data_IF_912925338441
#
_entry.id   IF_912925338441
#
_cell.length_a   1.000
_cell.length_b   1.000
_cell.length_c   1.000
_cell.angle_alpha   90.00
_cell.angle_beta   90.00
_cell.angle_gamma   90.00
#
_symmetry.space_group_name_H-M   'P 1'
#
loop_
_entity.id
_entity.type
_entity.pdbx_description
1 polymer ?
#
# COMPACT_ATOMS: atom_id res chain seq x y z
N UNK A 1 50.01 23.28 25.95
CA UNK A 1 49.26 22.63 25.27
C UNK A 1 48.79 23.64 24.28
N UNK A 2 49.31 23.51 23.06
CA UNK A 2 48.29 24.35 22.23
C UNK A 2 47.41 24.43 21.67
N UNK A 3 46.20 24.92 22.04
CA UNK A 3 44.75 24.75 21.39
C UNK A 3 45.12 25.17 20.41
N UNK A 4 44.58 24.16 18.89
CA UNK A 4 44.34 24.72 18.03
C UNK A 4 42.94 25.45 18.05
N UNK A 5 42.99 26.61 18.79
CA UNK A 5 41.67 27.20 18.33
C UNK A 5 41.30 27.38 16.54
N UNK A 6 40.39 27.10 15.97
CA UNK A 6 39.72 27.18 14.71
C UNK A 6 39.99 25.69 13.89
N UNK A 7 40.51 24.17 14.69
CA UNK A 7 40.11 23.30 13.99
C UNK A 7 39.01 22.95 14.40
N UNK A 8 38.30 22.29 13.22
CA UNK A 8 36.68 21.80 12.77
C UNK A 8 36.93 20.82 13.75
N UNK A 9 37.31 19.68 14.15
CA UNK A 9 37.68 18.38 14.77
C UNK A 9 39.24 18.82 15.79
N UNK A 10 38.70 19.07 17.10
CA UNK A 10 40.05 19.09 17.74
C UNK A 10 40.83 17.75 18.19
N UNK A 11 40.10 16.18 17.97
CA UNK A 11 40.36 15.37 18.68
C UNK A 11 40.96 14.48 17.10
N UNK A 12 42.23 13.91 17.27
CA UNK A 12 42.65 13.25 15.86
C UNK A 12 42.00 12.09 15.16
N UNK A 13 41.57 11.38 16.53
CA UNK A 13 40.86 10.03 15.83
C UNK A 13 39.52 10.32 14.95
N UNK A 14 38.88 11.60 15.80
CA UNK A 14 37.55 11.76 15.37
C UNK A 14 37.52 12.35 13.63
N UNK A 15 38.67 13.03 13.27
CA UNK A 15 39.02 13.37 12.03
C UNK A 15 38.33 12.38 10.71
N UNK A 16 38.88 10.89 10.77
CA UNK A 16 38.25 9.89 9.84
C UNK A 16 36.88 9.09 10.11
N UNK A 17 36.36 9.50 11.18
CA UNK A 17 34.94 9.48 11.31
C UNK A 17 34.20 10.39 11.36
N UNK A 18 34.53 11.64 11.23
CA UNK A 18 33.69 12.70 10.50
C UNK A 18 33.91 12.69 9.29
N UNK A 19 34.90 12.72 8.73
CA UNK A 19 35.02 12.28 6.57
C UNK A 19 34.14 11.37 6.30
N UNK A 20 34.24 10.07 6.97
CA UNK A 20 32.87 9.08 6.89
C UNK A 20 31.76 9.04 6.92
N UNK A 21 31.33 9.84 8.15
CA UNK A 21 30.19 9.81 8.61
C UNK A 21 29.27 11.04 7.78
N UNK A 22 30.38 12.10 7.50
CA UNK A 22 29.91 13.06 6.40
C UNK A 22 29.11 12.94 4.84
N UNK A 23 30.20 11.36 4.64
CA UNK A 23 30.14 11.54 3.09
C UNK A 23 28.99 10.46 3.30
N UNK A 24 28.70 9.48 4.14
CA UNK A 24 27.67 8.57 4.05
C UNK A 24 26.23 9.02 4.84
N UNK A 25 26.21 10.57 5.60
CA UNK A 25 25.10 11.07 5.39
C UNK A 25 24.41 11.97 4.15
N UNK A 26 25.62 12.34 3.25
CA UNK A 26 25.53 13.01 2.08
C UNK A 26 25.12 11.98 0.72
N UNK A 27 25.63 10.93 0.94
CA UNK A 27 25.33 9.96 -0.05
C UNK A 27 23.66 9.40 0.53
N UNK A 28 23.56 9.38 1.56
CA UNK A 28 22.00 8.98 1.99
C UNK A 28 21.21 10.34 1.61
N UNK A 29 20.54 11.08 2.46
CA UNK A 29 20.22 12.54 1.99
C UNK A 29 20.70 13.00 0.68
N UNK A 30 21.59 13.60 0.43
CA UNK A 30 22.00 14.41 -1.09
C UNK A 30 21.38 13.22 -2.11
N UNK A 31 22.06 12.17 -2.15
CA UNK A 31 21.87 11.19 -2.89
C UNK A 31 20.31 10.78 -3.21
N UNK A 32 19.34 10.99 -2.31
CA UNK A 32 17.54 11.11 -2.29
C UNK A 32 17.46 12.22 -3.11
N UNK A 33 18.13 13.61 -2.30
CA UNK A 33 17.56 14.91 -3.08
C UNK A 33 18.05 15.10 -4.36
N UNK A 34 19.13 14.57 -4.84
CA UNK A 34 19.50 14.31 -6.46
C UNK A 34 18.76 13.75 -7.30
N UNK A 35 18.44 12.52 -6.51
CA UNK A 35 17.57 11.66 -7.52
C UNK A 35 15.97 12.33 -8.05
N UNK A 36 15.79 12.58 -6.66
CA UNK A 36 14.55 13.76 -6.76
C UNK A 36 14.54 14.85 -7.12
N UNK A 37 15.40 15.74 -7.60
CA UNK A 37 15.61 16.77 -8.39
C UNK A 37 15.91 16.31 -9.81
N UNK A 38 16.79 15.47 -10.66
CA UNK A 38 16.81 14.63 -11.63
C UNK A 38 15.81 13.80 -12.16
N UNK A 39 15.26 12.71 -11.52
CA UNK A 39 14.72 11.97 -11.79
C UNK A 39 13.30 11.55 -11.46
N UNK A 40 12.59 13.42 -10.94
CA UNK A 40 11.12 12.74 -10.33
C UNK A 40 10.04 12.57 -11.68
N UNK A 41 10.87 13.87 -12.54
CA UNK A 41 10.06 14.01 -13.61
C UNK A 41 9.75 12.54 -14.56
N UNK A 42 11.11 11.76 -14.45
CA UNK A 42 11.05 10.40 -15.41
C UNK A 42 10.44 8.93 -14.44
N UNK A 43 9.38 9.61 -13.50
CA UNK A 43 9.20 8.20 -12.43
C UNK A 43 8.33 7.29 -13.51
N UNK A 44 8.85 6.42 -14.12
CA UNK A 44 7.88 5.37 -14.71
C UNK A 44 7.27 4.43 -13.59
N UNK A 45 6.34 4.48 -12.85
CA UNK A 45 6.07 3.97 -11.98
C UNK A 45 6.39 4.01 -10.45
N UNK A 46 6.09 3.37 -9.19
CA UNK A 46 6.48 3.86 -7.79
C UNK A 46 7.17 3.27 -7.48
N UNK A 47 8.45 2.45 -8.09
CA UNK A 47 9.92 1.83 -8.45
C UNK A 47 10.90 3.00 -8.47
N UNK A 48 11.55 3.41 -7.81
CA UNK A 48 12.72 3.62 -8.07
C UNK A 48 13.80 2.87 -8.96
N UNK A 49 14.18 3.76 -9.82
CA UNK A 49 15.35 2.99 -10.83
C UNK A 49 16.48 2.73 -10.62
N UNK A 50 16.92 1.50 -10.20
CA UNK A 50 18.18 1.59 -9.21
C UNK A 50 19.09 1.76 -9.64
N UNK A 51 19.56 2.07 -11.20
CA UNK A 51 20.61 2.55 -11.51
C UNK A 51 21.08 4.15 -11.48
N UNK A 52 20.28 4.97 -11.90
CA UNK A 52 20.08 6.22 -11.43
C UNK A 52 20.30 6.57 -9.97
N UNK A 53 19.42 5.75 -9.33
CA UNK A 53 19.30 6.17 -7.67
C UNK A 53 20.85 5.79 -6.95
N UNK A 54 21.34 4.56 -7.56
CA UNK A 54 22.97 4.22 -7.65
C UNK A 54 23.87 5.56 -7.37
N UNK A 55 23.67 6.13 -8.88
CA UNK A 55 24.70 7.14 -9.55
C UNK A 55 24.47 8.08 -8.49
N UNK A 56 23.29 8.93 -8.12
CA UNK A 56 23.13 9.99 -7.17
C UNK A 56 23.45 9.82 -6.17
N UNK A 57 23.22 8.20 -5.32
CA UNK A 57 23.98 7.88 -4.17
C UNK A 57 25.52 7.83 -4.07
N UNK A 58 26.27 7.61 -5.22
CA UNK A 58 27.82 7.84 -4.86
C UNK A 58 28.16 9.37 -5.44
N UNK A 59 27.60 10.31 -6.26
CA UNK A 59 27.66 11.48 -6.28
C UNK A 59 27.22 12.13 -5.52
N UNK A 60 27.16 11.74 -4.63
CA UNK A 60 26.77 12.49 -3.41
C UNK A 60 27.68 12.04 -2.43
N UNK A 61 28.14 10.78 -2.23
CA UNK A 61 28.65 10.80 -1.59
C UNK A 61 30.41 11.30 -1.91
N UNK A 62 30.36 11.10 -3.06
CA UNK A 62 31.66 11.32 -3.23
C UNK A 62 31.82 12.85 -2.83
N UNK A 63 30.90 14.00 -3.13
CA UNK A 63 30.53 15.37 -2.80
C UNK A 63 31.07 15.72 -1.52
N UNK A 64 30.30 15.00 -0.77
CA UNK A 64 30.01 15.06 0.94
C UNK A 64 31.76 14.33 1.12
N UNK A 65 32.48 13.41 0.89
CA UNK A 65 33.61 13.24 1.08
C UNK A 65 35.24 14.06 0.75
N UNK A 66 34.48 14.86 -0.09
CA UNK A 66 35.68 15.94 -0.71
C UNK A 66 35.51 17.05 0.24
N UNK A 67 34.13 17.28 0.37
CA UNK A 67 33.93 18.02 1.08
C UNK A 67 34.47 18.53 2.79
N UNK A 68 34.15 17.73 3.31
CA UNK A 68 34.82 16.94 4.64
C UNK A 68 35.90 16.79 4.95
N UNK A 69 36.46 16.14 3.65
CA UNK A 69 38.29 16.75 3.39
C UNK A 69 38.69 17.73 3.16
N UNK A 70 37.69 18.51 2.52
CA UNK A 70 38.55 20.47 2.72
C UNK A 70 38.43 21.01 3.56
N UNK A 71 37.61 20.99 4.20
CA UNK A 71 37.31 21.43 5.63
C UNK A 71 37.93 21.08 6.87
N UNK A 72 38.29 19.68 7.22
CA UNK A 72 39.53 19.32 7.56
C UNK A 72 40.92 19.56 7.31
N UNK A 73 41.25 19.47 6.00
CA UNK A 73 42.49 20.05 5.65
C UNK A 73 42.62 21.98 5.50
N UNK A 74 41.33 22.31 5.27
CA UNK A 74 41.56 23.56 5.46
C UNK A 74 41.99 24.22 4.29
N UNK A 75 41.77 23.54 3.27
CA UNK A 75 42.76 23.51 1.66
C UNK A 75 41.81 23.18 0.75
N UNK A 76 41.68 23.92 -0.14
CA UNK A 76 40.59 22.66 -1.71
C UNK A 76 41.60 21.68 -2.44
N UNK A 77 43.01 21.99 -2.11
CA UNK A 77 43.82 20.79 -3.25
C UNK A 77 43.47 19.57 -2.41
N UNK A 78 42.57 18.94 -1.96
CA UNK A 78 42.91 17.82 -1.30
C UNK A 78 42.54 16.46 -2.19
N UNK A 79 42.72 16.63 -3.25
CA UNK A 79 41.99 15.56 -4.14
C UNK A 79 43.42 14.33 -4.35
N UNK A 80 44.28 14.72 -4.25
CA UNK A 80 45.93 13.73 -4.89
C UNK A 80 45.89 13.01 -3.90
N UNK A 81 45.88 13.59 -2.39
CA UNK A 81 45.48 12.32 -1.22
C UNK A 81 44.38 11.75 -0.52
N UNK A 82 43.84 12.32 -1.18
CA UNK A 82 42.53 11.63 -0.42
C UNK A 82 41.57 10.47 -1.71
N UNK A 83 42.12 9.91 -2.45
CA UNK A 83 41.45 9.59 -3.69
C UNK A 83 41.64 7.38 -2.98
N UNK A 84 42.34 7.63 -2.00
CA UNK A 84 42.25 5.78 -1.49
C UNK A 84 40.77 5.94 -0.53
N UNK A 85 40.88 6.66 0.39
CA UNK A 85 39.77 7.09 1.10
C UNK A 85 38.04 7.31 0.14
N UNK A 86 38.34 7.89 -0.47
CA UNK A 86 37.32 8.15 -1.44
C UNK A 86 36.96 6.54 -2.21
N UNK A 87 37.30 5.79 -2.23
CA UNK A 87 37.12 4.50 -3.05
C UNK A 87 36.88 3.96 -1.85
N UNK A 88 37.05 3.40 -0.41
CA UNK A 88 36.63 3.23 0.63
C UNK A 88 35.34 3.53 0.35
N UNK A 89 34.30 4.95 0.66
CA UNK A 89 33.43 5.45 0.33
C UNK A 89 32.88 4.92 -0.69
N UNK A 90 32.90 4.77 -1.66
CA UNK A 90 32.31 4.55 -3.14
C UNK A 90 32.03 2.78 -3.06
N UNK A 91 32.95 1.77 -2.68
CA UNK A 91 33.10 0.98 -2.17
C UNK A 91 31.95 0.40 -1.59
N UNK A 92 31.93 1.09 -0.28
CA UNK A 92 31.03 1.05 0.54
C UNK A 92 29.42 1.43 0.78
N UNK A 93 29.30 2.71 -0.41
CA UNK A 93 27.74 2.79 -0.65
C UNK A 93 27.33 1.72 -2.04
N UNK A 94 28.43 0.99 -2.69
CA UNK A 94 28.16 0.16 -3.71
C UNK A 94 27.89 -1.26 -2.98
N UNK A 95 28.53 -1.86 -1.66
CA UNK A 95 27.79 -2.87 -0.70
C UNK A 95 26.84 -2.42 -0.31
N UNK A 96 26.64 -1.64 0.11
CA UNK A 96 25.32 -1.15 0.80
C UNK A 96 24.14 -1.15 -0.36
N UNK A 97 24.08 -0.92 -1.23
CA UNK A 97 23.46 -0.77 -2.64
C UNK A 97 23.18 -2.52 -3.38
N UNK A 98 24.04 -3.33 -3.07
CA UNK A 98 24.20 -4.48 -3.58
C UNK A 98 23.52 -5.30 -2.59
N UNK A 99 23.93 -5.27 -1.14
CA UNK A 99 23.01 -6.20 0.04
C UNK A 99 21.33 -5.65 -0.10
N UNK A 100 21.24 -4.12 -0.65
CA UNK A 100 19.67 -3.80 -0.63
C UNK A 100 18.74 -4.51 -1.97
N UNK A 101 19.75 -4.74 -3.18
CA UNK A 101 19.07 -4.86 -4.46
C UNK A 101 18.73 -6.15 -4.93
N UNK A 102 20.38 -6.70 -4.03
CA UNK A 102 19.91 -8.55 -3.98
C UNK A 102 19.27 -9.00 -2.61
N UNK A 103 18.49 -8.18 -2.00
CA UNK A 103 17.90 -8.42 -0.61
C UNK A 103 18.75 -9.67 0.17
N UNK A 104 20.52 -9.10 0.20
CA UNK A 104 20.84 -10.53 0.92
C UNK A 104 20.77 -10.64 2.64
N UNK A 105 20.00 -9.78 2.86
CA UNK A 105 18.93 -9.99 4.63
C UNK A 105 17.99 -10.68 4.27
N UNK A 106 17.41 -10.99 3.16
CA UNK A 106 15.99 -11.58 3.19
C UNK A 106 14.63 -10.75 3.96
N UNK A 107 15.15 -9.10 3.38
CA UNK A 107 14.03 -8.52 4.63
C UNK A 107 12.66 -8.31 3.52
N UNK A 108 12.87 -8.29 2.13
CA UNK A 108 11.77 -7.41 1.34
C UNK A 108 11.00 -8.93 1.02
N UNK A 109 11.16 -9.97 1.21
CA UNK A 109 10.42 -11.07 0.81
C UNK A 109 9.92 -11.96 2.19
N UNK A 110 10.55 -11.32 3.27
CA UNK A 110 9.64 -11.77 4.38
C UNK A 110 8.78 -11.32 5.15
N UNK A 111 7.51 -12.97 4.54
CA UNK A 111 6.60 -13.04 5.15
C UNK A 111 6.15 -13.22 6.50
N UNK A 112 5.70 -12.45 7.69
CA UNK A 112 5.87 -13.21 9.08
C UNK A 112 4.89 -14.71 9.36
N UNK A 113 5.47 -15.18 10.20
CA UNK A 113 4.76 -16.24 10.63
C UNK A 113 3.93 -15.83 11.91
N UNK A 114 2.50 -16.39 11.47
CA UNK A 114 1.12 -16.46 12.39
C UNK A 114 1.38 -15.89 13.98
N UNK A 115 2.33 -16.57 14.52
CA UNK A 115 2.85 -16.76 15.86
C UNK A 115 3.31 -15.39 16.25
N UNK A 116 4.29 -14.63 15.38
CA UNK A 116 4.79 -13.87 15.92
C UNK A 116 3.88 -12.37 15.48
N UNK A 117 3.00 -12.47 14.52
CA UNK A 117 1.64 -11.35 14.50
C UNK A 117 1.23 -11.37 15.62
N UNK A 118 1.16 -9.80 16.03
CA UNK A 118 0.46 -9.24 17.31
C UNK A 118 -1.27 -8.65 16.42
N UNK A 119 -0.87 -7.83 15.43
CA UNK A 119 -2.07 -7.32 14.66
C UNK A 119 -1.69 -7.27 12.50
N UNK A 120 -2.82 -7.51 12.03
CA UNK A 120 -2.05 -7.08 10.47
C UNK A 120 -3.44 -6.59 10.39
N UNK A 121 -2.95 -5.67 9.71
CA UNK A 121 -4.06 -4.15 8.98
C UNK A 121 -3.72 -4.43 7.03
N UNK A 122 -4.56 -5.26 6.83
CA UNK A 122 -4.62 -4.94 4.93
C UNK A 122 -5.87 -4.20 4.62
N UNK A 123 -5.32 -3.16 3.14
CA UNK A 123 -5.84 -2.59 2.83
C UNK A 123 -5.78 -3.46 1.47
N UNK A 124 -7.35 -2.86 0.87
CA UNK A 124 -7.61 -3.38 -0.79
C UNK A 124 -9.09 -3.05 -1.17
N UNK A 125 -8.93 -2.68 -1.86
CA UNK A 125 -10.20 -2.25 -2.71
C UNK A 125 -11.01 -0.88 -1.97
N UNK A 126 -10.20 -0.21 -1.23
CA UNK A 126 -10.31 0.90 -0.94
C UNK A 126 -10.85 0.49 0.49
N UNK A 127 -10.73 -0.55 1.40
CA UNK A 127 -11.19 -1.29 2.19
C UNK A 127 -10.26 -1.37 2.81
N UNK A 128 -10.10 -1.13 4.62
CA UNK A 128 -9.48 -1.54 5.43
C UNK A 128 -9.63 -2.11 6.69
N UNK A 129 -8.83 -3.62 6.62
CA UNK A 129 -9.17 -4.44 7.55
C UNK A 129 -8.45 -4.56 8.32
N UNK A 130 -8.46 -4.55 10.15
CA UNK A 130 -7.39 -5.33 10.94
C UNK A 130 -7.95 -6.05 11.37
N UNK A 131 -6.93 -7.42 11.46
CA UNK A 131 -7.31 -8.61 11.43
C UNK A 131 -6.27 -8.95 12.94
N UNK A 132 -7.24 -9.70 13.74
CA UNK A 132 -5.79 -10.08 15.07
C UNK A 132 -5.74 -11.84 15.10
N UNK A 133 -4.54 -12.57 15.81
CA UNK A 133 -4.46 -13.75 15.71
C UNK A 133 -5.15 -14.61 16.66
N UNK A 134 -6.21 -13.57 17.38
CA UNK A 134 -7.39 -14.36 18.46
C UNK A 134 -8.42 -14.48 17.87
N UNK A 135 -8.63 -13.56 17.23
CA UNK A 135 -10.50 -13.74 16.23
C UNK A 135 -10.29 -14.19 14.81
N UNK A 136 -9.39 -14.20 14.59
CA UNK A 136 -9.02 -13.41 13.09
C UNK A 136 -8.33 -15.21 12.04
N UNK A 137 -7.94 -16.15 12.84
CA UNK A 137 -6.97 -17.05 12.63
C UNK A 137 -7.04 -17.49 11.01
N UNK A 138 -8.10 -17.51 10.74
CA UNK A 138 -8.29 -18.40 9.49
C UNK A 138 -7.62 -16.89 8.61
N UNK A 139 -8.47 -16.16 8.54
CA UNK A 139 -8.21 -14.83 7.19
C UNK A 139 -6.57 -14.33 7.53
N UNK A 140 -6.83 -14.09 8.47
CA UNK A 140 -4.95 -13.95 8.71
C UNK A 140 -3.86 -15.12 8.14
N UNK A 141 -4.27 -16.22 7.73
CA UNK A 141 -3.76 -17.77 7.33
C UNK A 141 -3.58 -17.40 5.48
N UNK A 142 -5.20 -16.92 5.55
CA UNK A 142 -5.45 -16.57 3.66
C UNK A 142 -4.79 -15.20 3.46
N UNK A 143 -4.69 -14.43 3.94
CA UNK A 143 -4.15 -13.32 4.03
C UNK A 143 -2.05 -13.51 3.78
N UNK A 144 -1.83 -14.40 4.81
CA UNK A 144 -0.48 -15.13 4.91
C UNK A 144 0.00 -15.52 3.55
N UNK A 145 -0.86 -16.78 3.38
CA UNK A 145 -0.85 -17.42 1.62
C UNK A 145 -0.96 -16.20 0.71
N UNK A 146 -1.76 -15.28 0.74
CA UNK A 146 -1.83 -14.28 -0.72
C UNK A 146 -0.60 -13.40 -0.53
N UNK A 147 0.07 -13.34 0.62
CA UNK A 147 1.02 -12.40 0.31
C UNK A 147 2.11 -13.30 -0.16
N UNK A 148 2.68 -14.68 0.39
CA UNK A 148 3.20 -15.51 -0.15
C UNK A 148 3.22 -15.74 -1.64
N UNK A 149 2.38 -15.32 -1.87
CA UNK A 149 2.02 -16.12 -3.71
C UNK A 149 2.63 -14.58 -4.18
N UNK A 150 1.82 -13.12 -3.84
CA UNK A 150 2.56 -12.38 -3.78
C UNK A 150 3.89 -12.39 -4.51
N UNK A 151 4.79 -12.65 -3.61
CA UNK A 151 6.33 -12.28 -3.35
C UNK A 151 6.77 -13.53 -4.10
N UNK A 152 6.06 -14.83 -4.52
CA UNK A 152 6.28 -15.96 -5.65
C UNK A 152 6.67 -15.34 -6.47
N UNK A 153 5.18 -14.89 -7.02
CA UNK A 153 5.38 -14.12 -8.17
C UNK A 153 5.65 -13.24 -8.57
N UNK A 154 6.58 -12.35 -7.90
CA UNK A 154 7.74 -11.05 -7.87
C UNK A 154 7.63 -10.79 -9.26
N UNK A 155 8.24 -11.56 -9.93
CA UNK A 155 8.60 -11.49 -11.25
C UNK A 155 7.60 -10.92 -12.32
N UNK A 156 6.65 -11.68 -12.51
CA UNK A 156 5.57 -11.28 -12.91
C UNK A 156 4.28 -9.82 -12.12
N UNK A 157 4.48 -9.67 -11.32
CA UNK A 157 4.24 -8.33 -10.47
C UNK A 157 4.73 -7.48 -11.38
N UNK A 158 5.88 -7.36 -10.91
CA UNK A 158 7.35 -6.63 -11.49
C UNK A 158 7.09 -5.68 -12.92
N UNK A 159 6.82 -6.57 -13.79
CA UNK A 159 6.79 -7.27 -15.43
C UNK A 159 5.49 -6.24 -15.52
N UNK A 160 4.13 -6.41 -14.93
CA UNK A 160 2.94 -6.01 -15.06
C UNK A 160 3.26 -4.08 -14.65
N UNK A 161 3.60 -4.40 -13.56
CA UNK A 161 3.68 -2.74 -13.21
C UNK A 161 5.07 -1.99 -14.06
N UNK A 162 5.53 -2.79 -14.68
CA UNK A 162 6.43 -1.79 -15.47
C UNK A 162 5.59 -1.35 -16.78
N UNK A 163 4.43 -2.35 -17.28
CA UNK A 163 3.75 -2.20 -18.47
C UNK A 163 2.95 -1.01 -18.26
N UNK A 164 2.15 -0.69 -16.53
CA UNK A 164 1.20 -0.03 -16.63
C UNK A 164 1.64 1.57 -16.31
N UNK A 165 3.34 1.50 -16.03
CA UNK A 165 3.67 2.81 -15.86
C UNK A 165 4.37 3.08 -17.87
N UNK A 166 4.29 2.46 -18.72
CA UNK A 166 5.02 2.37 -20.11
C UNK A 166 3.41 3.29 -20.68
N UNK A 167 2.31 2.86 -20.59
CA UNK A 167 1.06 2.80 -21.37
C UNK A 167 0.21 3.47 -20.59
N UNK A 168 0.53 4.93 -20.46
CA UNK A 168 -0.63 5.84 -20.13
C UNK A 168 -1.76 6.15 -20.93
N UNK A 169 -1.50 5.02 -22.07
CA UNK A 169 -2.95 4.61 -23.27
C UNK A 169 -3.67 3.68 -22.95
N UNK A 170 -4.81 4.41 -22.79
CA UNK A 170 -6.50 3.60 -22.98
C UNK A 170 -6.91 2.33 -23.62
N UNK A 171 -5.98 1.47 -23.76
CA UNK A 171 -6.02 0.02 -23.54
C UNK A 171 -6.25 -0.66 -21.97
N UNK A 172 -6.57 0.02 -21.73
CA UNK A 172 -7.71 -1.44 -20.69
C UNK A 172 -8.17 -2.01 -21.33
N UNK A 173 -7.53 -3.43 -21.36
CA UNK A 173 -8.17 -4.55 -21.73
C UNK A 173 -9.51 -5.03 -21.08
N UNK A 174 -10.46 -5.22 -21.72
CA UNK A 174 -11.75 -5.64 -20.54
C UNK A 174 -11.33 -6.63 -20.03
N UNK A 175 -10.61 -7.64 -20.01
CA UNK A 175 -9.86 -8.43 -18.94
C UNK A 175 -9.49 -8.42 -17.89
N UNK A 176 -8.44 -6.85 -17.53
CA UNK A 176 -7.96 -6.77 -16.53
C UNK A 176 -7.93 -5.59 -15.82
N UNK A 177 -7.88 -5.54 -14.57
CA UNK A 177 -7.98 -4.70 -13.35
C UNK A 177 -6.53 -4.54 -12.71
N UNK A 178 -6.39 -3.09 -12.04
CA UNK A 178 -5.39 -2.62 -11.25
C UNK A 178 -6.16 -2.75 -9.61
N UNK A 179 -5.41 -3.39 -8.46
CA UNK A 179 -5.51 -2.79 -7.18
C UNK A 179 -4.44 -2.51 -6.47
N UNK A 180 -4.96 -1.81 -5.61
CA UNK A 180 -3.74 -1.60 -4.51
C UNK A 180 -3.74 -2.88 -3.22
N UNK A 181 -2.59 -3.65 -3.15
CA UNK A 181 -2.58 -4.37 -1.78
C UNK A 181 -1.95 -3.68 -0.66
N UNK A 182 -2.06 -3.22 0.29
CA UNK A 182 -1.51 -2.97 1.59
C UNK A 182 -1.14 -3.72 2.84
N UNK A 183 -0.28 -4.19 3.23
CA UNK A 183 -0.51 -5.05 4.40
C UNK A 183 0.73 -4.57 5.20
N UNK A 184 0.26 -4.42 6.31
CA UNK A 184 0.96 -3.60 7.67
C UNK A 184 0.83 -4.75 9.04
N UNK A 185 1.75 -5.39 8.96
CA UNK A 185 2.07 -6.80 10.03
C UNK A 185 2.79 -5.55 11.17
N UNK A 186 2.25 -5.53 12.37
CA UNK A 186 2.46 -5.06 13.49
C UNK A 186 2.85 -6.88 14.29
N UNK A 187 4.07 -6.87 14.17
CA UNK A 187 4.84 -8.27 15.04
C UNK A 187 4.52 -8.06 16.97
N UNK A 188 4.94 -9.23 17.55
CA UNK A 188 4.92 -9.00 19.00
C UNK A 188 6.39 -8.41 19.67
N UNK A 189 7.30 -8.31 18.63
CA UNK A 189 8.36 -7.30 18.84
C UNK A 189 7.99 -5.99 19.08
N UNK A 190 6.85 -5.59 18.98
CA UNK A 190 7.09 -4.23 18.57
C UNK A 190 7.43 -3.53 17.05
N UNK A 191 8.01 -4.69 16.23
CA UNK A 191 8.32 -4.11 15.08
C UNK A 191 7.25 -4.08 13.80
N UNK A 192 7.38 -3.21 12.77
CA UNK A 192 6.23 -2.69 12.15
C UNK A 192 7.12 -3.41 10.73
N UNK A 193 6.24 -3.87 9.88
CA UNK A 193 6.53 -4.37 8.29
C UNK A 193 5.18 -3.63 7.62
N UNK A 194 5.84 -2.90 6.85
CA UNK A 194 4.67 -2.47 5.83
C UNK A 194 5.31 -3.20 4.40
N UNK A 195 4.32 -3.77 3.70
CA UNK A 195 4.54 -4.23 2.23
C UNK A 195 3.46 -3.24 1.50
N UNK A 196 3.89 -2.87 0.56
CA UNK A 196 2.82 -2.47 -0.79
C UNK A 196 3.06 -3.05 -2.01
N UNK A 197 2.11 -3.48 -3.04
CA UNK A 197 2.06 -3.95 -4.15
C UNK A 197 0.70 -3.26 -5.03
N UNK A 198 1.19 -2.95 -6.31
CA UNK A 198 -0.01 -2.76 -6.88
C UNK A 198 0.39 -4.09 -7.87
N UNK A 199 -1.17 -4.63 -8.11
CA UNK A 199 -1.55 -5.82 -8.40
C UNK A 199 -1.99 -5.77 -9.78
N UNK A 200 -2.04 -6.59 -10.79
CA UNK A 200 -2.59 -6.14 -11.87
C UNK A 200 -3.71 -7.54 -12.17
N UNK A 201 -4.97 -7.85 -11.57
CA UNK A 201 -6.13 -8.82 -11.89
C UNK A 201 -6.21 -9.18 -13.39
N UNK A 202 -6.03 -10.73 -13.38
CA UNK A 202 -6.37 -11.23 -14.82
C UNK A 202 -7.73 -11.92 -14.92
N UNK A 203 -8.95 -12.07 -16.22
CA UNK A 203 -9.75 -12.67 -16.00
C UNK A 203 -9.28 -14.41 -15.90
N UNK A 204 -8.36 -14.64 -16.33
CA UNK A 204 -8.06 -15.71 -17.07
C UNK A 204 -6.96 -16.37 -15.78
N UNK A 205 -6.35 -15.61 -14.72
CA UNK A 205 -5.38 -15.94 -13.52
C UNK A 205 -7.20 -16.15 -12.26
N UNK A 206 -7.82 -15.30 -12.45
CA UNK A 206 -9.38 -15.29 -11.24
C UNK A 206 -9.77 -17.18 -11.17
N UNK A 207 -8.95 -17.70 -12.26
CA UNK A 207 -9.94 -19.15 -12.45
C UNK A 207 -8.45 -20.53 -12.12
N UNK A 208 -7.35 -19.61 -11.67
CA UNK A 208 -6.30 -20.79 -10.85
C UNK A 208 -5.91 -20.35 -9.56
N UNK A 209 -6.36 -21.88 -8.88
CA UNK A 209 -6.00 -21.27 -7.32
C UNK A 209 -4.58 -21.12 -7.00
N UNK A 210 -3.92 -21.57 -7.55
CA UNK A 210 -2.67 -20.91 -7.03
C UNK A 210 -1.83 -19.90 -7.50
N UNK A 211 -2.70 -18.92 -7.67
CA UNK A 211 -2.69 -17.58 -8.08
C UNK A 211 -2.95 -16.48 -6.93
N UNK A 212 -2.38 -15.23 -7.04
CA UNK A 212 -2.57 -14.21 -6.27
C UNK A 212 -3.91 -13.88 -6.71
N UNK A 213 -3.86 -13.35 -8.02
CA UNK A 213 -5.59 -13.11 -8.58
C UNK A 213 -6.52 -13.65 -7.52
N UNK A 214 -6.63 -14.77 -7.77
CA UNK A 214 -7.70 -15.97 -7.28
C UNK A 214 -8.25 -15.97 -5.29
N UNK A 215 -6.51 -16.25 -4.72
CA UNK A 215 -6.73 -16.02 -3.44
C UNK A 215 -6.74 -14.49 -3.00
N UNK A 216 -6.70 -13.43 -3.94
CA UNK A 216 -7.35 -11.84 -3.32
C UNK A 216 -9.01 -11.80 -3.74
N UNK A 217 -9.41 -12.69 -5.02
CA UNK A 217 -10.88 -12.50 -5.26
C UNK A 217 -11.37 -13.50 -4.23
N UNK A 218 -11.17 -14.82 -3.65
CA UNK A 218 -11.53 -15.68 -2.76
C UNK A 218 -11.76 -14.55 -1.12
N UNK A 219 -10.65 -13.91 -1.01
CA UNK A 219 -10.35 -13.05 0.45
C UNK A 219 -11.58 -11.81 0.08
N UNK A 220 -11.99 -11.13 -0.91
CA UNK A 220 -12.57 -10.34 -1.09
C UNK A 220 -14.30 -10.45 -1.08
N UNK A 221 -14.33 -11.66 -1.57
CA UNK A 221 -15.88 -12.28 -1.73
C UNK A 221 -16.12 -13.23 -0.63
N UNK A 222 -15.50 -13.65 0.47
CA UNK A 222 -15.80 -14.78 1.31
C UNK A 222 -16.98 -13.44 2.01
N UNK A 223 -18.04 -14.50 2.98
CA UNK A 223 -18.93 -13.81 3.92
C UNK A 223 -18.49 -12.40 5.08
N UNK A 224 -17.40 -13.66 5.47
CA UNK A 224 -17.19 -13.34 6.41
C UNK A 224 -16.37 -11.56 6.33
N UNK A 225 -15.55 -11.37 5.41
CA UNK A 225 -14.52 -10.54 5.23
C UNK A 225 -15.98 -9.29 4.49
N UNK A 226 -17.16 -9.73 3.64
CA UNK A 226 -17.86 -9.03 3.32
C UNK A 226 -19.35 -8.32 4.30
N UNK A 227 -19.14 -9.16 5.81
CA UNK A 227 -19.95 -8.77 6.86
C UNK A 227 -18.92 -7.83 7.52
N UNK A 228 -18.04 -8.13 8.02
CA UNK A 228 -17.34 -7.27 8.46
C UNK A 228 -16.84 -6.02 7.70
N UNK A 229 -16.69 -5.77 6.05
CA UNK A 229 -17.01 -4.06 5.53
C UNK A 229 -18.19 -3.72 6.07
N UNK A 230 -19.02 -4.52 6.38
CA UNK A 230 -20.29 -3.88 6.67
C UNK A 230 -20.36 -3.36 7.79
N UNK A 231 -19.30 -3.66 9.22
CA UNK A 231 -19.58 -3.30 10.71
C UNK A 231 -20.66 -4.64 10.99
N UNK A 232 -21.17 -5.48 10.39
CA UNK A 232 -22.22 -6.24 11.10
C UNK A 232 -22.07 -7.20 12.35
N UNK A 233 -20.50 -7.07 12.19
CA UNK A 233 -20.20 -7.89 13.90
C UNK A 233 -19.52 -6.87 14.52
N UNK A 234 -19.70 -5.73 14.73
CA UNK A 234 -18.88 -4.87 15.50
C UNK A 234 -19.95 -4.18 15.81
N UNK A 235 -20.27 -4.04 17.38
CA UNK A 235 -21.11 -2.85 18.04
C UNK A 235 -20.34 -1.35 18.24
N UNK A 236 -19.57 -1.53 17.82
CA UNK A 236 -18.78 -0.37 17.83
C UNK A 236 -19.12 0.76 16.83
N UNK A 237 -19.70 0.47 15.83
CA UNK A 237 -19.96 0.84 14.97
C UNK A 237 -21.26 1.55 15.02
N UNK A 238 -22.10 2.40 14.22
CA UNK A 238 -23.46 3.08 14.45
C UNK A 238 -23.46 3.04 12.81
N UNK A 239 -24.34 3.35 12.08
CA UNK A 239 -24.56 4.13 11.12
C UNK A 239 -25.34 5.05 11.55
N UNK A 240 -24.59 6.46 11.26
CA UNK A 240 -24.82 8.13 11.06
C UNK A 240 -25.53 8.76 9.87
N UNK A 241 -25.51 7.82 8.99
CA UNK A 241 -26.58 8.18 7.61
C UNK A 241 -25.97 7.68 6.52
N UNK A 242 -26.57 8.19 4.89
CA UNK A 242 -25.57 7.55 3.63
C UNK A 242 -26.19 8.32 2.47
N UNK A 243 -26.54 7.46 1.59
CA UNK A 243 -26.81 8.19 0.36
C UNK A 243 -27.04 7.04 -0.29
N UNK A 244 -28.25 7.27 -1.35
CA UNK A 244 -29.13 5.95 -2.19
C UNK A 244 -28.86 7.23 -3.68
N UNK A 245 -27.82 6.78 -4.68
CA UNK A 245 -27.56 7.00 -6.21
C UNK A 245 -28.65 5.79 -6.95
N UNK A 246 -29.55 6.25 -7.90
CA UNK A 246 -30.19 5.55 -8.99
C UNK A 246 -29.69 5.93 -10.19
N UNK A 247 -28.83 5.84 -10.99
CA UNK A 247 -28.09 5.63 -12.08
C UNK A 247 -28.78 5.77 -13.41
N UNK A 248 -30.11 4.83 -13.39
CA UNK A 248 -31.41 4.97 -14.37
C UNK A 248 -31.98 5.98 -14.16
N UNK A 249 -32.12 6.74 -13.42
CA UNK A 249 -32.58 8.42 -13.22
C UNK A 249 -31.89 9.70 -12.93
N UNK A 250 -31.21 9.16 -12.81
CA UNK A 250 -29.79 10.15 -12.21
C UNK A 250 -30.41 10.92 -11.09
N UNK A 251 -30.73 10.20 -9.81
CA UNK A 251 -31.36 10.38 -8.92
C UNK A 251 -30.74 10.14 -7.26
N UNK A 252 -30.38 11.08 -6.43
CA UNK A 252 -29.61 10.88 -5.32
C UNK A 252 -31.15 11.08 -4.28
N UNK A 253 -30.53 10.50 -2.78
CA UNK A 253 -31.48 10.56 -2.06
C UNK A 253 -30.58 10.87 -0.67
N UNK A 254 -30.42 11.07 -0.13
CA UNK A 254 -29.85 11.23 1.63
C UNK A 254 -30.59 10.45 2.36
N UNK A 255 -30.00 9.92 3.18
CA UNK A 255 -30.41 8.39 4.32
C UNK A 255 -30.23 9.14 5.56
N UNK A 256 -30.87 9.39 6.54
CA UNK A 256 -31.14 9.57 7.66
C UNK A 256 -30.46 8.07 8.21
N UNK A 257 -30.07 8.47 9.62
CA UNK A 257 -29.95 7.31 10.49
C UNK A 257 -30.48 6.13 10.48
N UNK A 258 -31.28 6.12 11.10
CA UNK A 258 -32.39 5.45 10.69
C UNK A 258 -32.84 4.44 9.70
N UNK A 259 -32.95 5.32 8.57
CA UNK A 259 -33.04 4.38 7.04
C UNK A 259 -32.07 3.96 6.83
N UNK A 260 -30.90 4.23 7.13
CA UNK A 260 -29.42 3.60 6.60
C UNK A 260 -29.40 2.05 7.41
N UNK A 261 -29.76 2.25 8.93
CA UNK A 261 -29.80 1.38 9.54
C UNK A 261 -30.86 0.24 8.69
N UNK A 262 -31.86 0.36 8.76
CA UNK A 262 -32.92 -0.64 7.92
C UNK A 262 -32.52 -1.20 6.79
N UNK A 263 -31.94 -0.45 6.31
CA UNK A 263 -30.97 -0.82 4.96
C UNK A 263 -29.89 -1.83 5.22
N UNK A 264 -29.13 -1.56 5.96
CA UNK A 264 -27.65 -2.28 6.62
C UNK A 264 -28.35 -3.77 6.83
N UNK A 265 -29.67 -3.81 7.71
CA UNK A 265 -29.86 -4.98 7.94
C UNK A 265 -30.76 -5.68 7.02
N UNK A 266 -31.32 -4.91 5.80
CA UNK A 266 -31.63 -5.70 5.15
C UNK A 266 -30.62 -6.56 3.78
N UNK A 267 -29.80 -5.57 3.82
CA UNK A 267 -28.11 -5.63 3.38
C UNK A 267 -27.70 -7.15 4.08
N UNK A 268 -27.51 -6.95 5.18
CA UNK A 268 -26.69 -8.47 5.90
C UNK A 268 -27.90 -9.44 6.01
N UNK A 269 -28.96 -9.03 5.73
CA UNK A 269 -30.11 -10.76 5.11
C UNK A 269 -29.62 -11.29 4.00
N UNK A 270 -29.56 -10.46 2.74
CA UNK A 270 -28.98 -10.95 1.49
C UNK A 270 -27.54 -11.13 1.56
N UNK A 271 -26.70 -10.83 2.41
CA UNK A 271 -25.53 -11.45 2.37
C UNK A 271 -25.56 -13.17 3.18
N UNK A 272 -26.38 -13.00 4.24
CA UNK A 272 -26.48 -14.34 4.70
C UNK A 272 -27.46 -15.24 3.44
N UNK A 273 -28.29 -14.28 3.05
CA UNK A 273 -28.80 -15.63 1.86
C UNK A 273 -28.51 -15.88 0.34
N UNK A 274 -26.54 -15.27 0.30
CA UNK A 274 -25.94 -15.76 -0.83
C UNK A 274 -26.31 -14.75 -1.66
N UNK A 275 -27.27 -13.42 -1.60
CA UNK A 275 -27.93 -12.44 -2.89
C UNK A 275 -27.13 -11.55 -2.73
N UNK A 276 -26.19 -11.61 -2.45
CA UNK A 276 -24.78 -9.97 -2.41
C UNK A 276 -23.93 -11.09 -3.04
N UNK A 277 -23.79 -9.99 -4.93
CA UNK A 277 -22.78 -10.78 -5.58
C UNK A 277 -21.59 -10.52 -4.86
N UNK A 278 -20.32 -11.30 -6.11
CA UNK A 278 -19.03 -11.22 -6.09
C UNK A 278 -18.64 -9.59 -6.27
N UNK A 279 -17.78 -9.29 -5.71
CA UNK A 279 -16.88 -8.33 -6.37
C UNK A 279 -16.58 -8.21 -7.77
N UNK A 280 -17.28 -7.09 -8.62
CA UNK A 280 -16.48 -7.16 -10.03
C UNK A 280 -15.38 -6.65 -10.26
N UNK A 281 -14.00 -7.16 -10.20
CA UNK A 281 -12.90 -6.49 -10.87
C UNK A 281 -12.69 -5.96 -12.09
N UNK A 282 -13.41 -5.97 -12.76
CA UNK A 282 -13.60 -5.26 -14.45
C UNK A 282 -15.01 -4.35 -14.65
N UNK A 283 -15.31 -4.01 -13.74
CA UNK A 283 -16.18 -3.55 -13.62
C UNK A 283 -15.68 -1.79 -13.88
N UNK A 284 -15.50 -1.18 -14.63
CA UNK A 284 -14.41 -0.30 -14.83
C UNK A 284 -15.45 1.02 -14.38
N UNK A 285 -14.91 2.59 -14.24
CA UNK A 285 -15.41 3.84 -13.69
C UNK A 285 -16.83 4.27 -14.70
N UNK A 286 -16.82 3.47 -16.25
CA UNK A 286 -17.48 3.60 -17.41
C UNK A 286 -18.67 2.65 -17.26
N UNK A 287 -19.94 2.90 -16.75
CA UNK A 287 -20.86 1.95 -16.69
C UNK A 287 -21.36 1.35 -16.09
N UNK A 288 -20.32 0.71 -14.89
CA UNK A 288 -20.97 -0.56 -14.57
C UNK A 288 -23.13 -0.42 -14.10
N UNK A 289 -23.17 -1.65 -14.91
CA UNK A 289 -24.98 -1.82 -15.23
C UNK A 289 -25.53 -1.83 -13.88
N UNK A 290 -24.92 -1.33 -12.49
CA UNK A 290 -25.56 -1.47 -11.62
C UNK A 290 -26.87 -0.08 -11.33
N UNK A 291 -27.74 -0.03 -11.08
CA UNK A 291 -29.18 0.52 -11.12
C UNK A 291 -29.10 1.21 -9.76
N UNK A 292 -28.37 0.79 -9.26
CA UNK A 292 -28.44 1.83 -7.47
C UNK A 292 -27.42 1.57 -6.76
N UNK A 293 -26.15 2.44 -6.27
CA UNK A 293 -25.18 2.76 -5.35
C UNK A 293 -25.69 3.45 -4.04
N UNK A 294 -25.56 2.69 -3.21
CA UNK A 294 -25.87 2.68 -1.57
C UNK A 294 -24.35 3.11 -1.13
N UNK A 295 -24.39 4.22 -0.46
CA UNK A 295 -23.43 4.53 0.70
C UNK A 295 -23.78 4.56 2.28
N UNK A 296 -23.13 3.98 2.60
CA UNK A 296 -23.65 4.11 4.23
C UNK A 296 -22.47 4.93 4.91
N UNK A 297 -22.62 5.56 5.49
CA UNK A 297 -21.67 6.42 7.00
C UNK A 297 -22.00 5.87 8.06
N UNK A 298 -20.75 5.68 8.26
CA UNK A 298 -20.87 4.98 9.74
C UNK A 298 -19.85 5.81 10.79
N UNK A 299 -20.94 5.69 12.09
CA UNK A 299 -19.43 6.64 13.20
C UNK A 299 -19.22 5.64 14.26
N UNK A 300 -18.47 6.11 14.95
CA UNK A 300 -17.82 4.78 16.10
C UNK A 300 -18.54 5.34 17.28
N UNK A 301 -18.73 4.37 18.11
CA UNK A 301 -19.13 4.68 19.39
C UNK A 301 -18.60 5.94 20.11
N UNK A 302 -17.52 6.16 19.90
CA UNK A 302 -16.41 7.22 20.72
C UNK A 302 -16.73 8.60 19.97
N UNK A 303 -17.31 8.24 18.64
CA UNK A 303 -17.89 9.65 17.88
C UNK A 303 -16.55 10.50 16.97
N UNK A 304 -14.97 9.65 17.50
CA UNK A 304 -13.51 10.20 17.20
C UNK A 304 -13.80 10.07 16.05
N UNK A 305 -14.09 8.46 15.19
CA UNK A 305 -14.12 8.05 13.90
C UNK A 305 -15.00 8.09 12.71
N UNK A 306 -15.19 7.61 11.64
CA UNK A 306 -16.13 7.77 10.58
C UNK A 306 -15.10 6.80 9.62
N UNK A 307 -16.23 6.08 9.02
CA UNK A 307 -16.34 5.36 8.10
C UNK A 307 -17.27 5.44 6.71
N UNK A 308 -17.06 5.30 5.52
CA UNK A 308 -18.01 5.41 4.71
C UNK A 308 -17.85 3.79 3.72
N UNK A 309 -19.11 3.40 3.31
CA UNK A 309 -19.10 2.30 2.60
C UNK A 309 -20.23 2.54 1.46
N UNK A 310 -19.85 1.51 -0.14
CA UNK A 310 -20.37 1.94 -0.62
C UNK A 310 -20.78 0.33 -1.07
N UNK A 311 -22.02 -0.09 -1.64
CA UNK A 311 -22.66 -1.28 -1.68
C UNK A 311 -23.15 -0.82 -2.90
N UNK A 312 -23.01 -1.92 -4.25
CA UNK A 312 -24.03 -1.81 -5.43
C UNK A 312 -24.70 -2.65 -5.09
N UNK A 313 -26.12 -2.25 -4.86
CA UNK A 313 -27.81 -2.67 -4.82
C UNK A 313 -27.69 -3.54 -6.49
N UNK A 314 -28.02 -4.91 -6.28
CA UNK A 314 -28.49 -5.61 -7.60
C UNK A 314 -29.75 -5.77 -7.30
N UNK A 315 -30.59 -6.32 -8.36
CA UNK A 315 -32.31 -6.57 -8.53
C UNK A 315 -32.14 -8.64 -7.84
N UNK A 316 -30.87 -8.82 -7.60
CA UNK A 316 -30.71 -10.18 -7.04
C UNK A 316 -30.54 -9.43 -5.49
N UNK A 317 -30.36 -8.64 -4.57
CA UNK A 317 -30.49 -8.53 -3.43
C UNK A 317 -32.19 -7.74 -3.09
N UNK A 318 -33.02 -9.17 -2.87
CA UNK A 318 -34.48 -9.21 -2.85
C UNK A 318 -34.85 -8.20 -1.24
N UNK A 319 -34.06 -8.69 -0.32
CA UNK A 319 -34.25 -7.93 0.79
C UNK A 319 -33.90 -6.48 1.26
N UNK A 320 -33.07 -5.99 0.34
CA UNK A 320 -32.26 -4.60 0.32
C UNK A 320 -33.64 -4.19 -0.69
N UNK A 321 -33.78 -4.41 -2.04
CA UNK A 321 -34.65 -3.63 -2.79
C UNK A 321 -36.16 -3.62 -1.67
N UNK A 322 -36.74 -4.53 -1.38
CA UNK A 322 -37.81 -4.69 -1.10
C UNK A 322 -37.86 -3.84 0.77
N UNK A 323 -36.89 -3.38 0.94
CA UNK A 323 -36.47 -2.47 1.99
C UNK A 323 -36.55 -0.94 1.36
N UNK A 324 -35.81 -0.61 0.26
CA UNK A 324 -36.05 0.77 -0.59
C UNK A 324 -37.70 0.65 -0.70
N UNK A 325 -38.13 0.08 -1.61
CA UNK A 325 -39.31 0.13 -1.94
C UNK A 325 -39.95 0.56 -0.23
N UNK A 326 -40.39 0.15 0.67
CA UNK A 326 -40.94 0.39 1.70
C UNK A 326 -40.47 1.52 2.46
N UNK A 327 -39.51 1.92 1.84
CA UNK A 327 -38.89 3.22 2.59
C UNK A 327 -39.52 4.46 1.52
N UNK A 328 -39.45 3.92 0.41
CA UNK A 328 -40.57 4.94 -0.87
C UNK A 328 -39.54 5.21 -1.44
N UNK A 329 -37.88 4.80 -1.54
CA UNK A 329 -37.28 5.38 -2.17
C UNK A 329 -36.53 5.33 -3.63
N UNK A 330 -37.60 3.36 -4.12
CA UNK A 330 -37.65 2.94 -5.30
C UNK A 330 -38.93 2.52 -5.84
N UNK A 331 -39.34 2.26 -7.11
CA UNK A 331 -39.97 1.74 -6.90
C UNK A 331 -39.89 0.82 -7.88
N UNK A 332 -40.57 -0.66 -7.81
CA UNK A 332 -40.38 -1.99 -8.82
C UNK A 332 -41.27 -1.32 -10.08
N UNK A 333 -40.30 -1.31 -11.32
CA UNK A 333 -41.06 -1.30 -13.10
C UNK A 333 -41.72 -2.25 -12.91
#
# INVERSE_FOLDING_TARGET
RSETAGDVVAVGWLRPVFRYGVAGLCALLGGQFLYSLFWYGFQQGEYYDTLPMVVCLLAAGAIGYYGASMLLAKAFKVFRGSWKGLGIVLAGCALVCCVLHFDLLGVADRVPEASQIQTLEIRIADNTYTLTPEKDADLLEQVRALHQTVVADESYVREMEARRSSTWSEDETPNTAYTGLNLTYTLKSGTRIDRWYSLLITRDRLAQPETYDYLLDQFVNSDTVKARRLHLDDDFWTVSGGSLYIDTRGEGYELGSREGDAILKAVGRDLTAGNWGDYDWFSGDSGSSYAMDLGLDFESADKERYDWISVHVTPAMTETVDCLERLGLVTRA
#
